data_IF_400386604010
#
_entry.id   IF_400386604010
#
_cell.length_a   1.000
_cell.length_b   1.000
_cell.length_c   1.000
_cell.angle_alpha   90.00
_cell.angle_beta   90.00
_cell.angle_gamma   90.00
#
_symmetry.space_group_name_H-M   'P 1'
#
loop_
_entity.id
_entity.type
_entity.pdbx_description
1 polymer ?
#
# COMPACT_ATOMS: atom_id res chain seq x y z
N UNK A 1 -3.34 -11.32 60.40
CA UNK A 1 -3.47 -12.19 59.29
C UNK A 1 -3.28 -10.82 58.04
N UNK A 2 -2.02 -11.37 57.77
CA UNK A 2 -1.62 -10.48 56.29
C UNK A 2 -2.24 -10.95 55.20
N UNK A 3 -3.17 -10.34 54.26
CA UNK A 3 -3.87 -10.52 53.06
C UNK A 3 -3.12 -10.39 52.06
N UNK A 4 -2.40 -11.11 51.11
CA UNK A 4 -1.40 -10.96 49.70
C UNK A 4 -2.73 -10.35 48.79
N UNK A 5 -2.90 -9.02 48.65
CA UNK A 5 -3.09 -8.67 47.35
C UNK A 5 -2.61 -9.52 46.02
N UNK A 6 -3.22 -10.04 45.35
CA UNK A 6 -2.36 -10.90 44.01
C UNK A 6 -2.79 -9.74 42.86
N UNK A 7 -2.03 -8.87 42.45
CA UNK A 7 -1.83 -8.03 41.23
C UNK A 7 -1.95 -9.27 40.00
N UNK A 8 -2.95 -9.73 39.60
CA UNK A 8 -3.19 -9.99 38.38
C UNK A 8 -2.19 -8.91 37.29
N UNK A 9 -1.28 -8.92 36.61
CA UNK A 9 -0.96 -8.61 35.46
C UNK A 9 -1.61 -9.76 34.38
N UNK A 10 -2.95 -8.92 33.76
CA UNK A 10 -3.47 -9.46 32.43
C UNK A 10 -2.45 -9.00 31.47
N UNK A 11 -1.31 -9.94 30.90
CA UNK A 11 -0.67 -9.75 29.89
C UNK A 11 -1.83 -10.21 28.40
N UNK A 12 -1.79 -9.23 28.03
CA UNK A 12 -2.99 -9.87 26.90
C UNK A 12 -1.89 -9.94 25.86
N UNK A 13 -2.33 -11.14 25.59
CA UNK A 13 -2.07 -12.28 24.74
C UNK A 13 -2.57 -11.54 23.30
N UNK A 14 -1.62 -11.27 22.38
CA UNK A 14 -1.94 -10.53 21.11
C UNK A 14 -1.78 -11.60 20.38
N UNK A 15 -2.81 -12.07 20.47
CA UNK A 15 -3.87 -13.20 19.79
C UNK A 15 -3.30 -12.58 18.11
N UNK A 16 -2.52 -13.44 17.27
CA UNK A 16 -2.88 -13.33 15.91
C UNK A 16 -4.13 -13.48 15.54
N UNK A 17 -5.14 -12.55 14.69
CA UNK A 17 -6.08 -13.00 13.63
C UNK A 17 -5.83 -12.88 12.07
N UNK A 18 -6.64 -13.14 11.58
CA UNK A 18 -7.46 -12.54 10.14
C UNK A 18 -8.09 -11.27 10.49
N UNK A 19 -8.11 -10.52 10.43
CA UNK A 19 -9.54 -9.34 10.51
C UNK A 19 -10.38 -9.41 9.35
N UNK A 20 -10.48 -9.83 8.16
CA UNK A 20 -11.98 -10.15 7.41
C UNK A 20 -11.39 -11.56 6.92
N UNK A 21 -11.72 -12.19 7.57
CA UNK A 21 -11.39 -14.08 7.09
C UNK A 21 -12.09 -14.54 5.81
N UNK A 22 -13.46 -13.79 5.27
CA UNK A 22 -14.45 -13.43 4.39
C UNK A 22 -14.34 -13.28 3.10
N UNK A 23 -12.96 -12.26 3.05
CA UNK A 23 -11.94 -11.81 2.20
C UNK A 23 -11.83 -12.82 1.26
N UNK A 24 -11.95 -13.00 0.35
CA UNK A 24 -11.20 -13.85 -1.17
C UNK A 24 -10.50 -12.96 -2.37
N UNK A 25 -9.60 -13.46 -2.76
CA UNK A 25 -9.20 -13.17 -4.34
C UNK A 25 -10.82 -13.26 -5.33
N UNK A 26 -10.25 -11.69 -6.04
CA UNK A 26 -11.27 -11.83 -7.26
C UNK A 26 -11.31 -12.78 -7.62
N UNK A 27 -12.55 -13.10 -8.74
CA UNK A 27 -12.36 -14.32 -9.75
C UNK A 27 -11.27 -13.60 -11.03
N UNK A 28 -11.01 -14.76 -11.90
CA UNK A 28 -9.73 -14.24 -12.64
C UNK A 28 -10.26 -13.39 -13.76
N UNK A 29 -9.31 -12.48 -14.38
CA UNK A 29 -9.82 -11.73 -15.24
C UNK A 29 -8.90 -11.59 -16.60
N UNK A 30 -9.93 -11.91 -17.49
CA UNK A 30 -10.09 -12.43 -19.10
C UNK A 30 -8.11 -11.39 -19.30
N UNK A 31 -7.67 -12.04 -19.83
CA UNK A 31 -6.21 -11.20 -20.58
C UNK A 31 -6.39 -10.09 -21.50
N UNK A 32 -7.06 -10.06 -21.90
CA UNK A 32 -7.70 -8.54 -22.84
C UNK A 32 -8.77 -7.60 -22.11
N UNK A 33 -9.11 -8.03 -20.84
CA UNK A 33 -9.84 -6.91 -20.21
C UNK A 33 -8.92 -6.31 -20.00
N UNK A 34 -7.75 -6.73 -18.73
CA UNK A 34 -7.01 -5.74 -18.53
C UNK A 34 -6.21 -5.45 -19.29
N UNK A 35 -6.36 -5.33 -20.41
CA UNK A 35 -5.50 -4.85 -21.66
C UNK A 35 -5.70 -3.76 -21.83
N UNK A 36 -7.08 -3.76 -22.20
CA UNK A 36 -7.83 -2.53 -22.10
C UNK A 36 -8.43 -1.91 -21.25
N UNK A 37 -7.72 -1.97 -19.93
CA UNK A 37 -7.72 -0.71 -18.69
C UNK A 37 -5.88 0.00 -19.00
N UNK A 38 -5.06 -0.91 -19.21
CA UNK A 38 -3.62 -0.79 -19.57
C UNK A 38 -3.85 0.71 -20.77
N UNK A 39 -4.64 0.28 -21.79
CA UNK A 39 -4.25 0.56 -23.47
C UNK A 39 -3.17 0.77 -23.96
N UNK A 40 -2.93 1.09 -24.98
CA UNK A 40 -1.89 1.36 -25.70
C UNK A 40 -0.41 1.20 -24.94
N UNK A 41 0.35 0.37 -24.85
CA UNK A 41 1.77 0.67 -24.02
C UNK A 41 2.65 1.25 -25.13
N UNK A 42 3.16 2.85 -24.60
CA UNK A 42 3.92 3.68 -25.11
C UNK A 42 5.56 3.38 -24.41
N UNK A 43 6.29 3.66 -25.07
CA UNK A 43 7.76 3.92 -25.04
C UNK A 43 7.87 2.27 -23.66
N UNK A 44 8.95 1.58 -24.45
CA UNK A 44 8.91 0.06 -23.72
C UNK A 44 9.90 -0.02 -22.74
N UNK A 45 10.64 1.05 -22.72
CA UNK A 45 11.55 1.45 -21.30
C UNK A 45 11.64 2.70 -20.95
N UNK A 46 12.10 2.74 -19.77
CA UNK A 46 12.17 4.25 -19.31
C UNK A 46 12.82 5.55 -19.86
N UNK A 47 12.25 6.46 -19.88
CA UNK A 47 13.66 7.47 -20.55
C UNK A 47 14.86 8.16 -19.98
N UNK A 48 14.97 7.78 -18.84
CA UNK A 48 16.30 7.40 -18.05
C UNK A 48 16.47 6.31 -17.43
N UNK A 49 17.74 5.91 -16.75
CA UNK A 49 18.01 5.19 -15.50
C UNK A 49 17.37 5.46 -14.32
N UNK A 50 16.89 4.01 -13.71
CA UNK A 50 15.56 4.56 -12.55
C UNK A 50 16.47 3.90 -11.65
N UNK A 51 16.58 4.50 -10.34
CA UNK A 51 16.87 3.85 -9.19
C UNK A 51 15.88 3.70 -7.85
N UNK A 52 15.06 2.01 -7.90
CA UNK A 52 14.00 2.36 -7.03
C UNK A 52 14.42 1.70 -5.50
N UNK A 53 13.84 2.46 -4.67
CA UNK A 53 13.74 1.87 -3.02
C UNK A 53 12.92 0.73 -2.47
N UNK A 54 12.50 -0.21 -2.24
CA UNK A 54 11.85 -0.61 -1.89
C UNK A 54 12.03 -1.02 0.09
N UNK A 55 11.16 -0.46 0.73
CA UNK A 55 11.37 0.15 1.90
C UNK A 55 10.16 -1.08 3.04
N UNK A 56 11.11 -2.21 3.77
CA UNK A 56 9.90 -3.22 3.98
C UNK A 56 10.03 -3.36 5.53
N UNK A 57 9.54 -4.17 6.21
CA UNK A 57 9.68 -4.12 7.88
C UNK A 57 9.00 -6.07 7.83
N UNK A 58 8.72 -5.53 9.49
CA UNK A 58 8.41 -7.38 9.70
C UNK A 58 6.97 -7.13 10.68
N UNK A 59 5.82 -8.21 10.69
CA UNK A 59 4.72 -8.18 11.03
C UNK A 59 4.26 -8.93 12.08
N UNK A 60 4.20 -8.73 13.39
CA UNK A 60 3.85 -9.37 14.39
C UNK A 60 2.24 -9.70 14.81
N UNK A 61 1.95 -8.77 14.80
CA UNK A 61 0.24 -9.11 15.42
C UNK A 61 -0.41 -9.96 14.22
N UNK A 62 -0.49 -9.93 12.77
CA UNK A 62 -1.43 -10.70 11.92
C UNK A 62 -1.06 -11.64 11.73
N UNK A 63 -1.84 -13.05 11.13
CA UNK A 63 -1.92 -13.97 10.34
C UNK A 63 -1.45 -13.93 8.90
N UNK A 64 -0.19 -15.12 8.79
CA UNK A 64 -0.14 -14.90 7.06
C UNK A 64 -1.21 -14.68 6.22
N UNK A 65 -1.04 -14.43 5.09
CA UNK A 65 -1.77 -13.71 4.44
C UNK A 65 -2.97 -11.96 4.37
N UNK A 66 -2.13 -11.58 5.75
CA UNK A 66 -2.37 -9.75 5.74
C UNK A 66 -1.23 -9.81 5.92
N UNK A 67 -0.55 -8.68 6.02
CA UNK A 67 0.92 -7.79 5.78
C UNK A 67 2.52 -8.49 5.62
N UNK A 68 2.13 -9.53 4.90
CA UNK A 68 3.24 -10.03 4.06
C UNK A 68 4.50 -9.47 4.07
N UNK A 69 4.99 -8.35 4.18
CA UNK A 69 5.74 -7.62 3.93
C UNK A 69 7.14 -8.29 3.08
N UNK A 70 7.64 -9.14 3.43
CA UNK A 70 8.80 -10.09 2.85
C UNK A 70 8.18 -10.82 1.67
N UNK A 71 7.03 -11.12 1.25
CA UNK A 71 6.99 -11.79 0.57
C UNK A 71 6.38 -10.89 -0.60
N UNK A 72 5.68 -9.78 -0.22
CA UNK A 72 5.43 -8.38 -0.95
C UNK A 72 6.61 -7.93 -1.77
N UNK A 73 7.55 -7.85 -0.81
CA UNK A 73 9.00 -7.58 -1.34
C UNK A 73 9.57 -8.07 -2.24
N UNK A 74 9.62 -9.45 -2.24
CA UNK A 74 10.41 -10.03 -2.88
C UNK A 74 9.47 -10.62 -4.20
N UNK A 75 8.21 -10.08 -4.20
CA UNK A 75 7.37 -10.19 -5.21
C UNK A 75 7.62 -9.11 -6.58
N UNK A 76 7.33 -7.97 -5.32
CA UNK A 76 7.39 -6.32 -6.65
C UNK A 76 9.04 -6.03 -6.92
N UNK A 77 9.95 -6.56 -6.31
CA UNK A 77 11.27 -5.84 -6.53
C UNK A 77 11.47 -7.30 -7.35
N UNK A 78 11.29 -8.48 -7.82
CA UNK A 78 11.65 -9.31 -8.34
C UNK A 78 11.16 -8.86 -10.09
N UNK A 79 9.56 -8.12 -9.74
CA UNK A 79 9.12 -8.07 -11.02
C UNK A 79 9.70 -6.81 -11.86
N UNK A 80 9.72 -5.59 -10.75
CA UNK A 80 10.78 -4.09 -11.06
C UNK A 80 12.11 -5.06 -11.06
N UNK A 81 12.70 -5.74 -11.31
CA UNK A 81 14.32 -5.86 -11.75
C UNK A 81 13.63 -6.22 -13.28
N UNK A 82 12.97 -6.72 -13.62
CA UNK A 82 13.11 -6.90 -15.26
C UNK A 82 12.62 -6.35 -16.47
N UNK A 83 12.81 -4.71 -15.55
CA UNK A 83 12.50 -3.61 -16.55
C UNK A 83 13.72 -2.80 -17.14
N UNK A 84 14.22 -2.82 -18.27
CA UNK A 84 15.27 -2.52 -18.67
C UNK A 84 15.69 -1.02 -17.74
N UNK A 85 17.19 -0.70 -17.45
CA UNK A 85 17.42 0.30 -16.78
C UNK A 85 16.89 0.52 -15.81
N UNK A 86 16.25 -0.38 -15.07
CA UNK A 86 15.82 0.02 -13.57
C UNK A 86 16.91 -0.85 -12.58
N UNK A 87 16.99 -0.03 -11.37
CA UNK A 87 18.22 -0.63 -10.10
C UNK A 87 17.00 -0.79 -9.01
N UNK A 88 16.87 -1.92 -8.38
CA UNK A 88 16.27 -1.94 -7.07
C UNK A 88 16.83 -2.40 -5.49
N UNK A 89 17.07 -1.64 -5.35
CA UNK A 89 17.23 -1.81 -3.72
C UNK A 89 16.52 -2.42 -2.77
N UNK A 90 16.87 -2.43 -1.48
CA UNK A 90 16.15 -2.97 -0.69
C UNK A 90 16.37 -2.03 0.81
N UNK A 91 15.66 -1.50 1.67
CA UNK A 91 15.98 -0.85 2.83
C UNK A 91 14.95 -1.93 3.75
N UNK A 92 15.59 -2.35 5.00
CA UNK A 92 14.60 -2.89 6.25
C UNK A 92 14.20 -1.53 6.94
N UNK A 93 13.01 -1.35 7.17
CA UNK A 93 12.48 -0.63 8.26
C UNK A 93 12.54 1.43 7.67
N UNK A 94 13.95 1.64 7.34
CA UNK A 94 14.00 3.03 6.98
C UNK A 94 15.15 2.92 5.99
N UNK A 95 15.18 3.75 4.82
CA UNK A 95 16.48 4.23 4.04
C UNK A 95 17.60 4.57 4.60
N UNK A 96 18.30 4.39 4.70
CA UNK A 96 19.93 5.24 4.72
C UNK A 96 19.67 6.25 3.64
N UNK A 97 21.14 7.57 3.87
CA UNK A 97 21.09 8.65 3.25
C UNK A 97 21.76 8.58 1.66
N UNK A 98 22.63 7.16 2.04
CA UNK A 98 23.01 6.84 0.57
C UNK A 98 22.15 6.70 -0.24
N UNK A 99 20.87 5.84 0.19
CA UNK A 99 19.60 5.76 -0.75
C UNK A 99 18.76 6.46 -0.87
N UNK A 100 18.69 7.75 -0.01
CA UNK A 100 17.80 8.41 -0.49
C UNK A 100 18.77 9.55 -1.64
N UNK A 101 19.91 9.10 -1.37
CA UNK A 101 20.87 10.16 -2.49
C UNK A 101 20.60 9.35 -3.96
N UNK A 102 20.40 8.21 -4.19
CA UNK A 102 20.67 7.42 -5.46
C UNK A 102 19.21 7.39 -5.68
N UNK A 103 18.34 7.04 -5.18
CA UNK A 103 16.54 6.90 -5.47
C UNK A 103 16.27 7.70 -6.07
N UNK A 104 15.46 7.51 -7.52
CA UNK A 104 14.60 8.41 -7.80
C UNK A 104 13.22 8.05 -6.86
N UNK A 105 12.77 6.90 -6.66
CA UNK A 105 11.69 5.96 -5.80
C UNK A 105 11.53 5.74 -4.64
N UNK A 106 11.24 5.82 -3.81
CA UNK A 106 10.91 5.20 -2.56
C UNK A 106 9.52 4.39 -2.17
N UNK A 107 9.54 2.95 -2.36
CA UNK A 107 8.24 2.69 -2.39
C UNK A 107 8.39 1.66 -0.62
N UNK A 108 7.36 2.43 0.33
CA UNK A 108 7.28 2.09 1.39
C UNK A 108 5.83 0.87 1.76
N UNK A 109 6.34 -0.22 1.83
CA UNK A 109 4.78 -1.22 2.30
C UNK A 109 5.68 -2.35 3.62
N UNK A 110 5.18 -1.19 4.80
CA UNK A 110 5.73 -1.72 6.22
C UNK A 110 5.08 -1.37 7.37
N UNK A 111 5.20 -2.02 8.20
CA UNK A 111 4.91 -0.81 9.67
C UNK A 111 5.90 0.05 9.86
N UNK A 112 5.96 1.19 10.13
CA UNK A 112 7.00 2.39 10.13
C UNK A 112 7.63 2.15 11.54
N UNK A 113 8.66 1.53 11.87
CA UNK A 113 9.07 2.22 13.27
C UNK A 113 8.66 3.81 13.51
N UNK A 114 8.68 4.33 14.84
CA UNK A 114 9.10 5.55 15.18
C UNK A 114 10.35 6.77 14.41
N UNK A 115 10.36 7.33 13.96
CA UNK A 115 11.47 8.50 12.76
C UNK A 115 11.34 9.41 14.15
N UNK A 116 13.26 9.20 13.86
CA UNK A 116 13.83 10.71 14.35
C UNK A 116 13.57 11.94 13.46
N UNK A 117 14.16 13.33 14.61
CA UNK A 117 13.80 14.20 13.61
C UNK A 117 14.58 14.31 11.96
N UNK A 118 16.19 13.76 12.29
CA UNK A 118 16.87 13.20 11.11
C UNK A 118 16.19 12.95 10.18
N UNK A 119 15.55 11.48 10.34
CA UNK A 119 14.92 10.88 9.80
C UNK A 119 13.58 11.69 9.07
N UNK A 120 12.63 12.48 9.53
CA UNK A 120 11.84 13.38 8.69
C UNK A 120 12.47 14.17 7.84
N UNK A 121 13.57 15.01 8.35
CA UNK A 121 14.24 15.46 7.61
C UNK A 121 14.65 15.17 5.76
N UNK A 122 15.20 13.81 6.37
CA UNK A 122 15.83 13.19 5.14
C UNK A 122 14.91 12.98 4.07
N UNK A 123 13.87 12.51 4.87
CA UNK A 123 12.60 11.93 3.99
C UNK A 123 12.18 13.39 3.07
N UNK A 124 11.39 14.30 3.44
CA UNK A 124 10.74 15.50 3.23
C UNK A 124 12.07 16.06 2.41
N UNK A 125 13.36 16.12 2.12
CA UNK A 125 14.62 17.02 1.26
C UNK A 125 14.44 15.81 0.24
N UNK A 126 14.17 14.67 0.10
CA UNK A 126 14.09 13.90 -0.83
C UNK A 126 13.12 14.15 -1.80
N UNK A 127 12.03 13.95 -0.87
CA UNK A 127 11.00 14.26 -2.12
C UNK A 127 11.11 15.92 -2.38
N UNK A 128 11.26 16.86 -1.39
CA UNK A 128 11.29 18.50 -1.69
C UNK A 128 12.25 18.29 -2.90
N UNK A 129 13.58 17.82 -3.36
CA UNK A 129 14.29 18.05 -4.28
C UNK A 129 14.05 17.42 -5.37
N UNK A 130 12.71 16.42 -5.78
CA UNK A 130 12.42 15.36 -6.66
C UNK A 130 11.81 14.42 -6.50
N UNK A 131 12.02 13.46 -5.23
CA UNK A 131 12.35 11.69 -5.49
C UNK A 131 10.95 11.41 -5.74
N UNK A 132 10.33 10.41 -5.79
CA UNK A 132 8.84 10.10 -5.56
C UNK A 132 9.00 8.74 -4.53
N UNK A 133 7.52 9.08 -3.87
CA UNK A 133 7.30 8.27 -3.02
C UNK A 133 6.12 7.54 -2.89
N UNK A 134 5.70 6.19 -2.87
CA UNK A 134 4.97 5.41 -2.59
C UNK A 134 4.59 5.21 -1.72
N UNK A 135 3.56 4.99 -0.55
CA UNK A 135 3.13 4.50 0.86
C UNK A 135 2.01 3.86 0.42
N UNK A 136 2.03 3.09 1.40
CA UNK A 136 1.14 1.62 1.30
C UNK A 136 0.85 0.83 2.44
N UNK A 137 -0.33 0.90 2.72
CA UNK A 137 -1.39 0.66 4.02
C UNK A 137 -0.53 1.22 5.11
N UNK A 138 0.06 0.25 6.26
CA UNK A 138 0.59 0.24 7.23
C UNK A 138 1.56 1.26 7.56
N UNK A 139 2.62 2.29 6.19
CA UNK A 139 3.01 2.61 6.04
C UNK A 139 2.38 4.28 6.55
N UNK A 140 1.14 4.35 6.23
CA UNK A 140 0.50 5.49 6.63
C UNK A 140 0.48 5.58 8.41
N UNK A 141 0.50 5.07 9.07
CA UNK A 141 0.57 4.81 10.34
C UNK A 141 1.81 4.85 11.34
N UNK A 142 1.89 6.17 11.80
CA UNK A 142 2.86 6.27 13.11
C UNK A 142 1.38 6.86 14.17
N UNK A 143 2.07 6.26 15.69
CA UNK A 143 1.68 6.87 16.53
C UNK A 143 2.07 7.17 17.67
N UNK A 144 2.23 8.20 18.74
CA UNK A 144 0.92 8.75 18.86
C UNK A 144 0.52 9.86 17.74
N UNK A 145 -0.42 10.15 17.95
CA UNK A 145 -1.46 11.38 17.03
C UNK A 145 -0.20 12.50 16.55
N UNK A 146 0.08 12.99 17.23
CA UNK A 146 1.43 13.90 16.84
C UNK A 146 2.48 13.42 16.06
N UNK A 147 2.84 12.20 16.26
CA UNK A 147 3.79 11.61 15.22
C UNK A 147 2.85 11.19 13.70
N UNK A 148 1.88 10.65 14.01
CA UNK A 148 1.02 10.84 12.47
C UNK A 148 0.57 11.89 11.97
N UNK A 149 0.91 13.23 12.48
CA UNK A 149 0.79 14.27 11.67
C UNK A 149 2.01 14.95 11.32
N UNK A 150 3.11 14.55 12.23
CA UNK A 150 4.42 14.46 11.08
C UNK A 150 4.45 13.87 10.17
N UNK A 151 4.23 12.28 10.01
CA UNK A 151 3.88 11.48 9.15
C UNK A 151 3.24 12.64 7.80
N UNK A 152 1.64 12.62 7.78
CA UNK A 152 1.28 13.27 7.05
C UNK A 152 1.57 14.46 6.59
N UNK A 153 2.87 15.47 6.95
CA UNK A 153 3.33 16.38 6.35
C UNK A 153 4.23 15.67 4.88
N UNK A 154 4.76 13.95 5.25
CA UNK A 154 5.63 13.78 4.33
C UNK A 154 4.82 12.83 3.45
N UNK A 155 3.63 12.32 3.52
CA UNK A 155 2.81 11.31 3.04
C UNK A 155 1.31 12.22 2.38
N UNK A 156 1.78 13.04 2.71
CA UNK A 156 0.07 14.11 2.57
C UNK A 156 -0.89 13.16 3.57
N UNK A 157 -1.37 12.00 3.70
CA UNK A 157 -2.32 11.67 4.85
C UNK A 157 -1.71 10.52 5.81
N UNK A 158 -1.96 10.88 7.20
CA UNK A 158 -1.73 9.73 7.67
C UNK A 158 -2.56 9.35 8.95
N UNK A 159 -2.47 8.52 10.17
CA UNK A 159 -3.00 7.82 11.11
C UNK A 159 -3.42 8.89 11.99
N UNK A 160 -4.81 9.61 12.84
CA UNK A 160 -4.26 10.20 13.70
C UNK A 160 -5.04 9.57 15.22
N UNK A 161 -4.32 8.83 16.05
CA UNK A 161 -4.48 8.04 16.99
C UNK A 161 -5.31 8.77 18.08
N UNK A 162 -7.23 8.07 17.93
CA UNK A 162 -8.10 8.50 18.56
C UNK A 162 -9.13 8.99 17.50
N UNK A 163 -8.93 9.23 16.29
CA UNK A 163 -9.53 9.94 15.49
C UNK A 163 -10.19 8.54 14.36
N UNK A 164 -8.65 8.47 13.78
CA UNK A 164 -8.99 7.32 12.55
C UNK A 164 -9.08 5.58 13.00
N UNK A 165 -10.02 5.07 12.05
CA UNK A 165 -10.48 3.99 11.83
C UNK A 165 -9.90 3.07 11.18
N UNK A 166 -10.29 1.93 11.07
CA UNK A 166 -9.86 0.88 9.96
C UNK A 166 -11.22 -0.33 9.71
N UNK A 167 -10.78 -0.85 9.14
CA UNK A 167 -12.08 -1.92 8.39
C UNK A 167 -12.01 -2.42 6.91
N UNK A 168 -12.57 -3.45 6.81
CA UNK A 168 -13.14 -3.49 5.41
C UNK A 168 -13.65 -2.62 4.36
N UNK A 169 -12.98 -2.60 3.21
CA UNK A 169 -13.82 -2.27 1.88
C UNK A 169 -15.51 -3.16 1.50
N UNK A 170 -16.58 -2.70 1.76
CA UNK A 170 -17.82 -3.07 1.43
C UNK A 170 -18.49 -3.31 -0.23
N UNK A 171 -18.05 -2.13 -0.85
CA UNK A 171 -18.27 -1.56 -2.11
C UNK A 171 -17.32 -0.84 -2.90
N UNK A 172 -17.20 -0.99 -4.14
CA UNK A 172 -16.86 -0.33 -5.67
C UNK A 172 -16.44 1.37 -4.62
N UNK A 173 -14.55 1.24 -4.94
CA UNK A 173 -13.87 2.70 -4.77
C UNK A 173 -14.18 3.30 -6.10
N UNK A 174 -14.80 4.68 -5.54
CA UNK A 174 -15.16 5.91 -6.77
C UNK A 174 -13.64 5.95 -6.66
N UNK A 175 -13.12 6.18 -8.27
CA UNK A 175 -12.23 6.89 -8.80
C UNK A 175 -11.89 7.96 -9.97
N UNK A 176 -10.80 8.50 -9.54
CA UNK A 176 -10.97 9.72 -10.43
C UNK A 176 -10.18 9.46 -11.81
N UNK A 177 -11.17 8.84 -13.16
CA UNK A 177 -10.49 8.56 -14.60
C UNK A 177 -9.75 8.97 -14.90
N UNK A 178 -9.93 10.66 -14.89
CA UNK A 178 -8.88 11.61 -15.33
C UNK A 178 -7.80 11.86 -15.12
N UNK A 179 -7.21 11.23 -13.60
CA UNK A 179 -6.16 11.11 -13.65
C UNK A 179 -5.00 9.97 -13.96
N UNK A 180 -4.09 10.09 -14.53
CA UNK A 180 -3.03 9.69 -15.35
C UNK A 180 -2.86 8.36 -15.05
N UNK A 181 -2.70 7.71 -12.91
CA UNK A 181 -3.04 6.47 -12.39
C UNK A 181 -4.42 5.54 -12.93
N UNK A 182 -5.27 6.44 -12.97
CA UNK A 182 -6.66 5.36 -13.11
C UNK A 182 -6.84 5.67 -14.80
N UNK A 183 -6.69 6.11 -15.74
CA UNK A 183 -6.76 6.87 -16.95
C UNK A 183 -7.00 5.20 -17.52
N UNK A 184 -8.28 4.82 -18.20
CA UNK A 184 -8.79 3.70 -18.88
C UNK A 184 -9.60 2.55 -17.71
N UNK A 185 -9.66 2.78 -16.64
CA UNK A 185 -10.60 2.72 -15.70
C UNK A 185 -12.41 2.97 -16.19
N UNK A 186 -12.69 2.31 -15.92
CA UNK A 186 -14.23 3.10 -15.39
C UNK A 186 -14.14 4.13 -13.82
N UNK A 187 -15.11 4.46 -14.09
CA UNK A 187 -15.60 5.35 -12.60
C UNK A 187 -14.98 4.55 -11.00
N UNK A 188 -15.52 3.41 -11.36
CA UNK A 188 -15.46 2.30 -10.18
C UNK A 188 -14.83 1.50 -10.51
N UNK A 189 -13.94 1.07 -9.38
CA UNK A 189 -12.81 0.08 -9.05
C UNK A 189 -13.15 -0.84 -7.50
N UNK A 190 -13.68 -1.85 -8.00
CA UNK A 190 -13.55 -3.41 -6.80
C UNK A 190 -12.27 -3.64 -6.37
N UNK A 191 -12.22 -3.32 -5.42
CA UNK A 191 -10.97 -4.11 -4.69
C UNK A 191 -11.60 -4.94 -3.00
N UNK A 192 -11.39 -6.06 -3.12
CA UNK A 192 -11.55 -6.98 -1.44
C UNK A 192 -10.19 -6.36 -0.96
N UNK A 193 -10.50 -5.72 0.04
CA UNK A 193 -9.08 -5.45 1.13
C UNK A 193 -9.64 -4.68 2.38
N UNK A 194 -8.93 -4.31 3.40
CA UNK A 194 -8.83 -3.50 4.32
C UNK A 194 -8.70 -2.13 4.60
N UNK A 195 -9.05 -0.93 4.64
CA UNK A 195 -8.24 0.94 4.74
C UNK A 195 -9.24 1.04 5.39
N UNK A 196 -8.28 2.83 6.05
CA UNK A 196 -8.47 3.12 6.78
C UNK A 196 -9.09 4.57 6.35
N UNK A 197 -10.17 5.39 7.53
CA UNK A 197 -10.30 6.60 7.26
C UNK A 197 -10.44 7.36 8.46
N UNK A 198 -10.37 9.03 8.49
CA UNK A 198 -10.68 10.03 9.12
C UNK A 198 -8.85 9.96 9.60
N UNK A 199 -8.04 10.45 8.51
CA UNK A 199 -6.72 10.61 8.75
C UNK A 199 -6.10 12.10 8.86
N UNK A 200 -5.00 12.69 9.33
CA UNK A 200 -4.84 13.27 9.34
C UNK A 200 -4.40 13.72 7.98
N UNK A 201 -4.66 15.05 7.25
CA UNK A 201 -4.64 15.22 5.97
C UNK A 201 -4.18 16.59 6.22
N UNK A 202 -3.10 16.66 5.36
CA UNK A 202 -2.59 18.46 5.14
C UNK A 202 -3.01 18.97 3.82
N UNK A 203 -2.86 20.25 3.59
CA UNK A 203 -3.42 21.07 2.54
C UNK A 203 -2.37 20.39 0.92
N UNK A 204 -3.75 20.51 0.06
CA UNK A 204 -2.81 20.27 -1.34
C UNK A 204 -2.74 18.75 -1.43
N UNK A 205 -3.37 17.83 -0.71
CA UNK A 205 -3.53 16.81 -0.81
C UNK A 205 -5.09 16.38 -2.07
N UNK A 206 -4.63 16.29 -3.33
CA UNK A 206 -5.88 15.65 -3.99
C UNK A 206 -5.59 14.20 -3.59
N UNK A 207 -7.28 14.14 -3.64
CA UNK A 207 -7.88 13.12 -3.33
C UNK A 207 -8.41 12.28 -4.81
N UNK A 208 -7.59 11.33 -5.50
CA UNK A 208 -8.05 10.58 -6.56
C UNK A 208 -8.82 9.37 -6.49
N UNK A 209 -9.18 8.72 -4.80
CA UNK A 209 -10.00 7.98 -5.06
C UNK A 209 -10.77 7.44 -3.49
N UNK A 210 -11.98 7.82 -3.44
CA UNK A 210 -12.99 7.44 -2.21
C UNK A 210 -13.89 6.64 -2.45
N UNK A 211 -14.07 5.91 -1.19
CA UNK A 211 -15.24 4.77 -0.72
C UNK A 211 -15.99 4.97 0.76
N UNK A 212 -17.20 4.84 0.52
CA UNK A 212 -18.01 4.93 1.77
C UNK A 212 -17.31 3.65 2.83
N UNK A 213 -17.01 4.11 4.11
CA UNK A 213 -16.98 3.28 5.40
C UNK A 213 -18.11 2.12 6.04
N UNK A 214 -17.89 1.04 6.27
CA UNK A 214 -18.51 0.04 6.89
C UNK A 214 -18.25 0.39 8.66
N UNK A 215 -18.65 -0.35 9.56
CA UNK A 215 -18.73 -0.49 11.06
C UNK A 215 -17.01 -0.75 11.13
N UNK A 216 -16.20 -0.26 11.94
CA UNK A 216 -14.80 0.13 12.15
C UNK A 216 -14.60 -1.63 13.00
N UNK A 217 -12.90 -1.76 12.73
CA UNK A 217 -12.56 -3.44 13.41
C UNK A 217 -13.34 -4.21 12.05
N UNK A 218 -13.01 -5.47 12.92
CA UNK A 218 -12.77 -6.67 12.60
C UNK A 218 -14.46 -7.04 11.69
N UNK A 219 -14.60 -7.49 10.68
CA UNK A 219 -15.91 -7.99 10.22
C UNK A 219 -15.91 -9.35 10.29
N UNK A 220 -16.68 -10.04 10.58
CA UNK A 220 -17.03 -11.57 10.27
C UNK A 220 -17.58 -12.04 8.70
N UNK A 221 -18.39 -11.03 8.22
CA UNK A 221 -19.13 -11.29 6.47
C UNK A 221 -19.45 -9.51 6.56
N UNK A 222 -19.32 -9.96 5.01
CA UNK A 222 -20.12 -8.34 4.71
C UNK A 222 -21.40 -8.21 5.40
N UNK A 223 -21.50 -6.45 4.91
CA UNK A 223 -22.81 -5.68 5.81
C UNK A 223 -23.60 -5.29 4.55
N UNK A 224 -24.98 -5.16 4.88
CA UNK A 224 -25.49 -4.17 4.06
C UNK A 224 -25.19 -3.13 3.59
N UNK A 225 -25.70 -2.38 2.69
CA UNK A 225 -25.48 -1.38 2.43
C UNK A 225 -25.81 0.05 3.04
N UNK A 226 -27.31 0.09 3.91
CA UNK A 226 -27.71 0.59 5.10
C UNK A 226 -26.63 0.87 6.32
N UNK A 227 -25.78 -0.10 6.37
CA UNK A 227 -24.93 0.17 7.58
C UNK A 227 -23.49 0.93 7.34
N UNK A 228 -23.53 1.21 5.61
CA UNK A 228 -22.20 2.53 5.05
C UNK A 228 -22.70 3.88 5.52
N UNK A 229 -21.52 4.29 5.55
CA UNK A 229 -21.43 5.66 6.25
C UNK A 229 -22.38 6.54 4.54
N UNK A 230 -22.82 8.19 4.78
CA UNK A 230 -22.91 8.52 3.87
C UNK A 230 -22.32 9.50 2.76
N UNK A 231 -21.09 9.87 3.69
CA UNK A 231 -19.98 10.67 3.12
C UNK A 231 -18.93 9.54 2.85
N UNK A 232 -18.18 9.52 1.67
CA UNK A 232 -16.96 8.53 1.45
C UNK A 232 -15.27 9.15 2.01
N UNK A 233 -14.69 8.51 1.81
CA UNK A 233 -13.41 8.52 2.69
C UNK A 233 -12.39 8.42 1.92
N UNK A 234 -11.31 9.28 1.52
CA UNK A 234 -10.17 8.92 0.48
C UNK A 234 -9.56 7.59 1.48
N UNK A 235 -9.44 6.87 -0.20
CA UNK A 235 -8.14 5.58 -0.13
C UNK A 235 -7.50 5.71 -1.25
N UNK A 236 -7.22 6.61 -2.11
CA UNK A 236 -6.34 7.19 -2.75
C UNK A 236 -5.30 8.83 -2.84
N UNK A 237 -4.75 9.02 -2.89
CA UNK A 237 -4.32 10.46 -2.94
C UNK A 237 -2.95 10.63 -3.41
N UNK A 238 -3.07 11.52 -3.71
CA UNK A 238 -1.64 12.24 -4.30
C UNK A 238 -1.36 13.85 -3.60
N UNK A 239 0.08 13.95 -3.34
CA UNK A 239 0.18 15.64 -2.72
C UNK A 239 1.71 15.65 -3.64
N UNK A 240 1.97 16.56 -4.09
CA UNK A 240 3.21 17.31 -4.46
C UNK A 240 3.97 18.13 -3.93
N UNK A 241 5.31 17.64 -3.35
CA UNK A 241 5.63 18.82 -2.46
C UNK A 241 7.33 18.78 -2.99
N UNK A 242 7.49 20.50 -3.44
CA UNK A 242 8.67 20.65 -3.98
C UNK A 242 8.67 20.16 -5.40
N UNK A 243 9.10 19.59 -5.79
CA UNK A 243 9.39 18.84 -7.30
C UNK A 243 9.08 17.45 -7.39
N UNK A 244 8.91 17.14 -5.87
CA UNK A 244 8.79 15.22 -5.67
C UNK A 244 7.26 15.21 -5.30
N UNK A 245 6.67 13.57 -6.03
CA UNK A 245 5.39 13.71 -6.17
C UNK A 245 5.29 12.55 -5.21
N UNK A 246 4.25 12.58 -4.08
CA UNK A 246 3.77 11.05 -3.31
C UNK A 246 2.20 10.89 -3.40
N UNK A 247 2.39 9.74 -4.07
CA UNK A 247 1.42 8.46 -3.62
C UNK A 247 0.79 7.85 -2.66
N UNK A 248 -0.66 8.02 -1.92
CA UNK A 248 -0.66 7.25 -1.01
C UNK A 248 -2.21 6.49 -0.58
N UNK A 249 -1.91 5.37 -0.52
CA UNK A 249 -3.29 4.14 -0.52
C UNK A 249 -3.44 3.70 1.28
N UNK A 250 -4.07 3.46 1.15
CA UNK A 250 -4.48 2.91 2.61
C UNK A 250 -5.13 1.10 2.16
N UNK A 251 -4.87 0.93 0.91
CA UNK A 251 -5.14 -0.75 0.59
C UNK A 251 -3.56 -1.32 0.65
N UNK A 252 -3.50 -2.24 1.01
CA UNK A 252 -2.73 -3.38 0.72
C UNK A 252 -2.50 -4.14 2.37
N UNK A 253 -3.32 -4.44 3.04
CA UNK A 253 -3.54 -5.42 3.74
C UNK A 253 -3.71 -6.72 3.42
N UNK A 254 -4.42 -7.67 2.59
CA UNK A 254 -4.47 -8.35 2.34
C UNK A 254 -2.79 -8.38 1.26
N UNK A 255 -2.26 -10.17 0.95
CA UNK A 255 -1.44 -9.63 0.25
C UNK A 255 -1.78 -10.91 -0.47
N UNK A 256 -2.81 -11.15 -1.21
CA UNK A 256 -4.08 -11.85 -2.27
C UNK A 256 -3.81 -10.69 -3.05
N UNK A 257 -4.03 -9.35 -2.43
CA UNK A 257 -4.35 -7.76 -3.41
C UNK A 257 -3.34 -7.54 -4.20
N UNK A 258 -1.99 -8.28 -3.88
CA UNK A 258 -0.77 -7.62 -4.95
C UNK A 258 -0.78 -8.66 -6.32
N UNK A 259 -1.75 -9.80 -6.15
CA UNK A 259 -1.87 -10.51 -7.12
C UNK A 259 -3.22 -10.17 -8.09
N UNK A 260 -4.25 -8.83 -7.64
CA UNK A 260 -5.03 -8.36 -8.46
C UNK A 260 -4.76 -7.25 -9.69
N UNK A 261 -4.66 -7.87 -11.01
CA UNK A 261 -4.00 -7.09 -11.80
C UNK A 261 -4.27 -5.88 -12.15
N UNK A 262 -5.63 -5.35 -11.35
CA UNK A 262 -6.42 -3.97 -11.26
C UNK A 262 -5.19 -2.95 -10.43
N UNK A 263 -5.33 -3.95 -9.01
CA UNK A 263 -4.33 -2.96 -8.03
C UNK A 263 -2.90 -3.21 -8.97
N UNK A 264 -2.25 -4.21 -9.37
CA UNK A 264 -1.11 -3.68 -10.30
C UNK A 264 -1.21 -2.85 -11.13
N UNK A 265 -2.18 -2.48 -11.75
CA UNK A 265 -2.01 -1.30 -12.72
C UNK A 265 -2.11 0.36 -12.07
N UNK A 266 -2.82 -0.03 -11.28
CA UNK A 266 -2.74 0.72 -10.12
C UNK A 266 -1.34 1.49 -9.42
N UNK A 267 -0.53 0.28 -8.76
CA UNK A 267 0.38 0.37 -8.54
C UNK A 267 1.23 0.98 -8.98
N UNK A 268 1.64 0.10 -10.41
CA UNK A 268 2.46 0.39 -10.84
C UNK A 268 2.76 2.12 -11.79
N UNK A 269 1.65 2.18 -12.07
CA UNK A 269 0.88 3.33 -12.73
C UNK A 269 1.45 4.68 -11.57
N UNK A 270 1.02 4.59 -10.33
CA UNK A 270 1.06 5.54 -9.38
C UNK A 270 2.93 5.49 -9.35
N UNK A 271 3.73 4.34 -9.24
CA UNK A 271 5.33 4.26 -9.12
C UNK A 271 5.88 5.44 -10.60
N UNK A 272 5.09 5.14 -11.77
CA UNK A 272 5.58 6.00 -12.80
C UNK A 272 5.22 7.56 -12.74
N UNK A 273 4.24 7.77 -12.22
CA UNK A 273 4.12 9.02 -11.67
C UNK A 273 4.73 9.85 -10.60
N UNK A 274 4.90 9.13 -9.37
CA UNK A 274 5.69 9.76 -8.61
C UNK A 274 7.40 9.95 -9.14
N UNK A 275 7.50 8.81 -10.29
CA UNK A 275 8.95 9.33 -10.98
C UNK A 275 8.77 10.42 -12.18
N UNK A 276 7.53 10.80 -12.03
CA UNK A 276 7.50 11.34 -13.83
C UNK A 276 8.05 10.62 -15.01
N UNK A 277 7.59 9.33 -14.64
CA UNK A 277 7.88 8.72 -16.05
C UNK A 277 6.81 8.22 -16.64
N UNK A 278 6.78 7.77 -18.00
CA UNK A 278 5.69 7.02 -18.51
C UNK A 278 5.23 5.66 -17.66
N UNK A 279 4.21 4.90 -18.04
CA UNK A 279 4.16 4.01 -17.04
C UNK A 279 4.15 2.83 -17.73
N UNK A 280 4.59 3.09 -19.28
CA UNK A 280 4.86 1.61 -20.32
C UNK A 280 5.56 1.04 -20.01
N UNK A 281 6.95 1.17 -19.44
CA UNK A 281 7.85 -0.09 -18.98
C UNK A 281 7.38 -0.92 -18.09
N UNK A 282 6.49 -0.15 -17.12
CA UNK A 282 5.89 -0.78 -16.02
C UNK A 282 4.87 -1.73 -16.38
N UNK A 283 3.98 -1.51 -16.89
CA UNK A 283 2.55 -2.25 -17.60
C UNK A 283 2.70 -3.66 -18.00
N UNK A 284 3.89 -3.70 -18.67
CA UNK A 284 3.88 -5.38 -18.81
C UNK A 284 4.23 -6.64 -17.57
N UNK A 285 4.31 -5.53 -16.59
CA UNK A 285 4.75 -6.59 -15.17
C UNK A 285 3.31 -6.84 -14.69
N UNK A 286 2.28 -6.27 -14.94
CA UNK A 286 0.48 -6.83 -14.26
C UNK A 286 0.44 -8.06 -14.61
N UNK A 287 1.16 -8.85 -15.75
CA UNK A 287 0.69 -10.23 -15.97
C UNK A 287 1.32 -11.02 -15.40
N UNK A 288 2.74 -10.79 -15.15
CA UNK A 288 3.76 -11.91 -14.77
C UNK A 288 3.60 -12.56 -13.39
N UNK A 289 3.58 -13.69 -13.54
CA UNK A 289 3.28 -14.83 -12.48
C UNK A 289 2.06 -15.07 -12.04
N UNK A 290 1.17 -14.44 -12.86
CA UNK A 290 -0.39 -14.32 -12.36
C UNK A 290 -1.19 -14.47 -13.59
N UNK A 291 -0.82 -14.93 -14.73
CA UNK A 291 -1.61 -15.10 -15.98
C UNK A 291 -1.60 -17.02 -16.00
N UNK A 292 -2.80 -17.30 -15.97
CA UNK A 292 -2.14 -19.32 -16.21
C UNK A 292 -2.69 -19.16 -18.17
N UNK A 293 -2.40 -20.88 -18.78
CA UNK A 293 -2.60 -21.16 -19.68
C UNK A 293 -4.06 -21.14 -20.67
N UNK A 294 -5.23 -20.67 -20.04
CA UNK A 294 -6.41 -19.93 -20.35
C UNK A 294 -6.50 -18.80 -20.70
N UNK A 295 -5.29 -17.92 -20.23
CA UNK A 295 -5.26 -16.10 -20.13
C UNK A 295 -6.10 -15.36 -19.75
N UNK A 296 -6.64 -16.09 -18.44
CA UNK A 296 -6.99 -15.48 -17.28
C UNK A 296 -6.05 -14.89 -16.12
N UNK A 297 -5.88 -13.76 -15.66
CA UNK A 297 -5.06 -13.39 -15.19
C UNK A 297 -5.96 -13.26 -13.22
N UNK A 298 -5.02 -13.37 -12.43
CA UNK A 298 -5.11 -13.08 -11.36
C UNK A 298 -4.93 -13.81 -10.29
N UNK A 299 -5.53 -14.46 -9.05
CA UNK A 299 -5.30 -15.51 -8.19
C UNK A 299 -6.66 -16.09 -7.68
N UNK A 300 -6.57 -17.66 -7.46
CA UNK A 300 -7.41 -18.04 -6.56
C UNK A 300 -7.05 -17.99 -5.29
N UNK A 301 -5.92 -18.19 -4.82
CA UNK A 301 -4.97 -18.37 -3.50
C UNK A 301 -5.22 -17.22 -2.68
N UNK A 302 -5.52 -17.49 -1.49
CA UNK A 302 -5.74 -16.26 -0.50
C UNK A 302 -4.57 -16.06 0.00
N UNK A 303 -3.44 -17.06 0.15
CA UNK A 303 -2.59 -16.25 0.44
C UNK A 303 -2.28 -16.45 2.17
N UNK A 304 -3.10 -17.29 2.81
CA UNK A 304 -2.97 -17.84 4.44
C UNK A 304 -2.09 -18.62 4.89
N UNK A 305 -2.02 -19.80 3.91
CA UNK A 305 -1.10 -20.50 4.44
C UNK A 305 0.42 -20.66 4.40
N UNK A 306 0.58 -18.86 3.91
CA UNK A 306 2.30 -19.34 3.97
C UNK A 306 3.12 -19.03 5.14
N UNK A 307 3.94 -19.68 5.17
CA UNK A 307 5.07 -20.36 6.41
C UNK A 307 6.12 -19.19 6.37
N UNK A 308 6.44 -18.26 5.95
CA UNK A 308 7.36 -17.55 5.48
C UNK A 308 6.79 -16.30 6.42
N UNK A 309 6.29 -16.30 6.72
CA UNK A 309 5.44 -14.67 7.32
C UNK A 309 6.22 -14.23 8.38
N UNK A 310 7.43 -13.18 8.45
CA UNK A 310 8.34 -12.74 9.45
C UNK A 310 7.96 -11.83 10.31
N UNK A 311 7.60 -12.20 11.52
CA UNK A 311 7.06 -11.89 13.04
C UNK A 311 8.30 -11.68 13.66
N UNK A 312 9.06 -11.46 13.26
CA UNK A 312 10.53 -10.24 14.68
C UNK A 312 10.94 -10.20 13.34
N UNK A 313 11.99 -9.32 13.43
CA UNK A 313 13.43 -8.83 12.97
C UNK A 313 14.06 -9.97 12.36
N UNK A 314 14.93 -9.83 11.21
CA UNK A 314 15.67 -11.01 10.68
C UNK A 314 16.70 -10.99 11.29
N UNK A 315 17.03 -11.87 11.84
CA UNK A 315 18.79 -12.45 12.72
C UNK A 315 19.80 -12.28 11.35
N UNK A 316 20.45 -11.40 11.79
CA UNK A 316 21.72 -11.27 10.90
C UNK A 316 22.34 -12.84 11.00
#
# INVERSE_FOLDING_TARGET
MFSRITVIVLVSSTLCHAQHPWQKPKPLIPRAAVAKLIGPIENAAPSQARHIVWVWGYDKPHRPGAHDYLRVRDLMTGLLKQVPNVTVDTAYLFPTQTQFDKADLVVMFLHLPQLTPKQYTMFKTFIHRGGGAVAIHETAIIRPAAEGKKLAECLGMAWDQGRSQWGAIFEDITIDNQHPIFKGFPDKLWISDEFYWDLNKIDGVQVIGSVRTGPPNHSAARVPVSLLSTKPSPIFWTVQSGKGRVFGTTLGHNTFSYYDPELRIVLFRAMAWSMREASGPLMPLVFKGITNEEGMVGTTDDMRDWKGKLRAPPQN
#
